data_IF_564025809092
#
_entry.id   IF_564025809092
#
_cell.length_a   1.000
_cell.length_b   1.000
_cell.length_c   1.000
_cell.angle_alpha   90.00
_cell.angle_beta   90.00
_cell.angle_gamma   90.00
#
_symmetry.space_group_name_H-M   'P 1'
#
loop_
_entity.id
_entity.type
_entity.pdbx_description
1 polymer ?
#
# COMPACT_ATOMS: atom_id res chain seq x y z
N UNK A 1 10.04 -8.91 -10.37
CA UNK A 1 10.09 -7.08 -10.24
C UNK A 1 8.55 -7.34 -8.84
N UNK A 2 8.85 -6.19 -8.21
CA UNK A 2 8.33 -6.15 -7.46
C UNK A 2 6.96 -4.70 -8.38
N UNK A 3 5.63 -5.29 -7.42
CA UNK A 3 4.62 -4.03 -8.34
C UNK A 3 3.58 -3.25 -7.24
N UNK A 4 3.14 -2.31 -7.51
CA UNK A 4 1.90 -1.59 -7.08
C UNK A 4 0.77 -2.40 -7.49
N UNK A 5 -0.24 -2.94 -6.18
CA UNK A 5 -1.03 -3.39 -6.25
C UNK A 5 -2.14 -2.67 -5.56
N UNK A 6 -3.63 -2.43 -6.78
CA UNK A 6 -4.22 -1.69 -6.05
C UNK A 6 -6.03 -2.46 -5.90
N UNK A 7 -5.99 -2.78 -4.78
CA UNK A 7 -7.11 -3.75 -4.29
C UNK A 7 -8.47 -2.78 -3.52
N UNK A 8 -9.14 -2.03 -4.51
CA UNK A 8 -10.08 -1.40 -3.89
C UNK A 8 -11.40 -1.58 -4.45
N UNK A 9 -12.73 -1.11 -4.63
CA UNK A 9 -14.13 -1.38 -4.14
C UNK A 9 -14.37 -0.50 -5.11
N UNK A 10 -13.79 0.43 -4.97
CA UNK A 10 -14.08 1.60 -5.92
C UNK A 10 -13.30 1.79 -7.65
N UNK A 11 -14.08 0.93 -8.31
CA UNK A 11 -13.49 0.94 -9.77
C UNK A 11 -13.10 2.38 -10.29
N UNK A 12 -13.38 3.31 -10.37
CA UNK A 12 -13.42 4.57 -10.91
C UNK A 12 -11.72 5.23 -10.16
N UNK A 13 -11.62 4.86 -8.75
CA UNK A 13 -10.77 5.26 -7.79
C UNK A 13 -9.84 4.36 -8.21
N UNK A 14 -9.58 3.18 -7.92
CA UNK A 14 -8.86 2.53 -8.39
C UNK A 14 -8.06 2.70 -10.05
N UNK A 15 -8.76 3.28 -10.75
CA UNK A 15 -8.53 3.89 -12.77
C UNK A 15 -7.66 4.70 -12.11
N UNK A 16 -8.02 5.87 -11.51
CA UNK A 16 -7.80 7.35 -11.65
C UNK A 16 -6.24 7.02 -10.74
N UNK A 17 -6.45 6.28 -9.89
CA UNK A 17 -4.84 6.20 -8.99
C UNK A 17 -3.95 5.65 -9.80
N UNK A 18 -4.46 4.21 -10.46
CA UNK A 18 -3.50 3.77 -11.76
C UNK A 18 -2.84 4.21 -12.64
N UNK A 19 -3.95 5.00 -13.29
CA UNK A 19 -3.19 6.23 -14.04
C UNK A 19 -1.80 7.21 -13.52
N UNK A 20 -2.93 7.80 -12.48
CA UNK A 20 -1.46 8.66 -11.78
C UNK A 20 -0.25 8.36 -11.20
N UNK A 21 -0.40 6.63 -10.72
CA UNK A 21 0.97 6.15 -10.52
C UNK A 21 1.94 5.62 -11.61
N UNK A 22 1.09 5.03 -12.66
CA UNK A 22 1.93 4.36 -13.72
C UNK A 22 2.67 5.77 -14.64
N UNK A 23 1.95 7.08 -14.48
CA UNK A 23 2.93 8.08 -15.03
C UNK A 23 4.07 8.55 -13.86
N UNK A 24 3.94 8.40 -12.55
CA UNK A 24 5.13 8.87 -11.68
C UNK A 24 5.97 8.12 -11.32
N UNK A 25 5.72 6.30 -11.71
CA UNK A 25 6.83 5.83 -11.46
C UNK A 25 6.94 4.34 -12.75
N UNK A 26 7.98 4.16 -12.62
CA UNK A 26 8.71 2.55 -13.49
C UNK A 26 7.79 1.28 -12.64
N UNK A 27 7.38 1.74 -11.52
CA UNK A 27 7.29 0.31 -10.83
C UNK A 27 5.99 -0.02 -11.59
N UNK A 28 5.70 -1.40 -12.15
CA UNK A 28 4.63 -1.87 -12.76
C UNK A 28 3.27 -1.77 -11.16
N UNK A 29 2.23 -1.03 -12.19
CA UNK A 29 0.35 -0.82 -11.57
C UNK A 29 -0.20 -1.33 -12.15
N UNK A 30 -1.21 -2.45 -10.56
CA UNK A 30 -2.21 -3.62 -11.26
C UNK A 30 -3.34 -3.54 -10.49
N UNK A 31 -4.11 -3.34 -10.89
CA UNK A 31 -5.54 -3.60 -10.59
C UNK A 31 -5.88 -4.99 -10.69
N UNK A 32 -5.89 -5.71 -9.13
CA UNK A 32 -6.46 -6.47 -8.63
C UNK A 32 -7.62 -7.14 -7.41
N UNK A 33 -8.14 -8.00 -7.74
CA UNK A 33 -9.68 -8.35 -7.05
C UNK A 33 -8.68 -9.10 -5.66
N UNK A 34 -7.64 -9.65 -5.74
CA UNK A 34 -6.93 -10.59 -4.06
C UNK A 34 -5.28 -10.25 -4.46
N UNK A 35 -4.87 -9.44 -3.81
CA UNK A 35 -3.79 -9.36 -3.66
C UNK A 35 -2.30 -9.93 -3.08
N UNK A 36 -1.26 -9.99 -4.16
CA UNK A 36 0.03 -11.29 -3.92
C UNK A 36 0.96 -10.02 -3.02
N UNK A 37 1.07 -10.37 -1.94
CA UNK A 37 1.87 -9.79 -0.97
C UNK A 37 3.14 -9.93 -1.23
N UNK A 38 3.54 -11.43 -1.61
CA UNK A 38 5.11 -11.82 -2.02
C UNK A 38 5.87 -11.29 -3.36
N UNK A 39 4.58 -10.94 -4.69
CA UNK A 39 5.17 -9.94 -5.57
C UNK A 39 4.89 -8.66 -5.09
N UNK A 40 3.95 -7.80 -4.41
CA UNK A 40 4.10 -6.32 -3.61
C UNK A 40 5.09 -6.05 -3.47
N UNK A 41 5.72 -5.06 -3.53
CA UNK A 41 6.30 -3.54 -3.42
C UNK A 41 5.24 -3.02 -1.89
N UNK A 42 4.00 -2.86 -2.89
CA UNK A 42 2.53 -2.14 -1.54
C UNK A 42 2.01 -2.53 -2.17
N UNK A 43 0.63 -2.35 -1.44
CA UNK A 43 -0.59 -2.90 -1.49
C UNK A 43 -1.60 -2.08 -0.71
N UNK A 44 -2.23 -1.24 -2.00
CA UNK A 44 -2.80 0.05 -1.39
C UNK A 44 -5.01 -1.06 -1.45
N UNK A 45 -5.29 -0.46 -0.28
CA UNK A 45 -6.84 -1.39 0.09
C UNK A 45 -7.63 -0.19 0.35
N UNK A 46 -9.17 -0.31 0.13
CA UNK A 46 -10.02 0.37 1.32
C UNK A 46 -10.64 -0.69 2.35
N UNK A 47 -11.39 0.04 3.38
CA UNK A 47 -11.59 -0.46 4.47
C UNK A 47 -12.24 -1.88 4.09
N UNK A 48 -13.40 -1.94 3.03
CA UNK A 48 -13.93 -3.16 2.79
C UNK A 48 -13.10 -4.41 2.40
N UNK A 49 -12.09 -3.92 2.14
CA UNK A 49 -11.25 -5.14 1.30
C UNK A 49 -10.01 -5.38 2.31
N UNK A 50 -9.80 -4.79 3.06
CA UNK A 50 -8.53 -4.62 4.30
C UNK A 50 -9.17 -5.57 5.12
N UNK A 51 -10.61 -5.26 5.90
CA UNK A 51 -10.91 -6.25 6.41
C UNK A 51 -11.54 -7.41 5.94
N UNK A 52 -11.18 -8.17 4.97
CA UNK A 52 -12.14 -9.23 4.18
C UNK A 52 -10.46 -10.27 3.70
N UNK A 53 -9.31 -9.55 4.45
CA UNK A 53 -8.08 -9.92 3.28
C UNK A 53 -7.30 -10.61 4.37
N UNK A 54 -6.91 -11.39 5.28
CA UNK A 54 -6.46 -11.68 6.58
C UNK A 54 -4.77 -11.71 6.43
N UNK A 55 -4.33 -11.84 5.15
CA UNK A 55 -3.36 -11.85 4.52
C UNK A 55 -2.95 -10.03 4.65
N UNK A 56 -3.27 -9.21 4.70
CA UNK A 56 -3.33 -8.03 4.63
C UNK A 56 -2.94 -7.34 6.28
N UNK A 57 -3.61 -8.31 7.09
CA UNK A 57 -2.83 -7.88 8.18
C UNK A 57 -1.29 -8.62 9.04
N UNK A 58 -1.19 -9.60 8.14
CA UNK A 58 -0.08 -9.98 8.33
C UNK A 58 1.59 -9.76 7.53
N UNK A 59 0.94 -8.86 6.25
CA UNK A 59 1.61 -8.03 5.84
C UNK A 59 1.59 -6.79 6.07
N UNK A 60 1.06 -5.85 6.96
CA UNK A 60 0.41 -4.60 7.35
C UNK A 60 1.64 -3.74 6.98
N UNK A 61 2.69 -3.98 7.41
CA UNK A 61 3.98 -2.80 6.75
C UNK A 61 3.96 -2.47 5.34
N UNK A 62 3.34 -3.02 4.21
CA UNK A 62 2.93 -2.93 2.98
C UNK A 62 1.59 -2.60 2.59
N UNK A 63 1.08 -2.53 3.26
CA UNK A 63 -0.86 -1.91 3.26
C UNK A 63 -0.52 -0.32 3.38
N UNK A 64 -1.05 0.64 2.65
CA UNK A 64 -1.45 1.65 2.38
C UNK A 64 -2.61 1.92 2.30
N UNK A 65 -3.60 1.83 3.67
CA UNK A 65 -4.92 1.21 3.51
C UNK A 65 -5.65 3.33 4.02
N UNK A 66 -6.66 3.13 3.07
CA UNK A 66 -7.82 4.20 2.17
C UNK A 66 -8.65 4.07 2.92
N UNK A 67 -9.48 4.83 4.17
CA UNK A 67 -10.61 4.66 5.77
C UNK A 67 -10.79 5.76 5.59
N UNK A 68 -12.05 5.95 6.37
CA UNK A 68 -12.71 6.91 6.37
C UNK A 68 -11.80 8.00 7.24
N UNK A 69 -11.96 9.19 7.62
CA UNK A 69 -11.94 9.79 8.90
C UNK A 69 -12.72 9.95 9.79
N UNK A 70 -12.49 9.29 10.99
CA UNK A 70 -13.05 8.71 12.21
C UNK A 70 -12.62 8.09 13.05
N UNK A 71 -12.41 8.53 14.41
CA UNK A 71 -11.59 8.11 15.69
C UNK A 71 -11.71 6.42 15.45
N UNK A 72 -12.86 5.75 15.37
CA UNK A 72 -13.10 4.15 15.05
C UNK A 72 -12.36 3.64 14.01
N UNK A 73 -11.99 3.95 12.78
CA UNK A 73 -11.43 3.62 11.01
C UNK A 73 -9.97 3.81 11.82
N UNK A 74 -9.63 4.74 11.84
CA UNK A 74 -8.20 5.17 12.22
C UNK A 74 -7.35 4.43 13.31
N UNK A 75 -8.27 4.35 14.31
CA UNK A 75 -7.73 3.15 15.53
C UNK A 75 -7.59 1.88 15.19
N UNK A 76 -8.61 1.24 14.19
CA UNK A 76 -8.52 0.14 14.13
C UNK A 76 -7.48 0.04 13.04
N UNK A 77 -7.05 0.55 12.45
CA UNK A 77 -6.06 0.83 11.17
C UNK A 77 -4.70 0.58 11.81
N UNK A 78 -4.64 1.31 13.02
CA UNK A 78 -3.73 1.15 13.68
C UNK A 78 -3.09 0.02 14.55
N UNK A 79 -4.23 -0.30 15.78
CA UNK A 79 -4.47 -1.51 15.98
C UNK A 79 -3.72 -3.06 15.24
N UNK A 80 -4.42 -2.91 14.01
CA UNK A 80 -3.86 -3.66 12.77
C UNK A 80 -2.58 -3.66 12.65
N UNK A 81 -1.83 -2.85 13.12
CA UNK A 81 -0.33 -2.48 12.77
C UNK A 81 -0.19 -1.82 11.18
N UNK A 82 -0.76 -0.71 10.43
CA UNK A 82 -0.99 -0.59 8.95
C UNK A 82 -0.29 0.93 9.92
N UNK A 83 0.94 1.10 8.65
CA UNK A 83 1.91 1.97 9.39
C UNK A 83 1.41 3.50 8.35
N UNK A 84 0.79 3.15 7.01
CA UNK A 84 0.44 4.24 6.25
C UNK A 84 -1.21 4.62 6.27
N UNK A 85 -1.89 5.20 6.87
CA UNK A 85 -3.45 5.34 6.97
C UNK A 85 -3.95 6.73 5.93
N UNK A 86 -4.75 6.71 4.85
CA UNK A 86 -4.80 7.60 4.37
C UNK A 86 -6.45 7.82 4.21
N UNK A 87 -6.72 8.85 4.50
CA UNK A 87 -8.21 8.78 4.38
C UNK A 87 -9.01 9.24 3.05
N UNK A 88 -10.40 8.64 2.90
CA UNK A 88 -10.94 8.79 1.68
C UNK A 88 -10.67 10.13 0.98
N UNK A 89 -10.64 11.15 1.90
CA UNK A 89 -10.79 12.40 1.26
C UNK A 89 -10.25 13.21 1.29
N UNK A 90 -9.04 12.41 1.26
CA UNK A 90 -7.36 12.55 0.72
C UNK A 90 -7.16 13.04 -0.75
N UNK A 91 -6.86 14.05 -1.28
CA UNK A 91 -6.31 14.13 -2.68
C UNK A 91 -5.61 13.02 -3.26
N UNK A 92 -6.04 12.51 -4.42
CA UNK A 92 -5.15 11.78 -5.23
C UNK A 92 -3.85 11.80 -5.25
N UNK A 93 -3.04 13.06 -5.27
CA UNK A 93 -1.79 12.99 -5.43
C UNK A 93 -1.17 13.19 -3.97
N UNK A 94 -1.48 13.21 -2.45
CA UNK A 94 -1.33 12.68 -1.42
C UNK A 94 -1.21 11.20 -1.22
N UNK A 95 -2.24 10.60 -2.14
CA UNK A 95 -2.24 9.19 -1.59
C UNK A 95 -1.18 8.36 -2.95
N UNK A 96 -0.50 8.88 -4.25
CA UNK A 96 0.40 8.98 -4.69
C UNK A 96 1.68 8.94 -3.62
N UNK A 97 1.97 10.36 -3.41
CA UNK A 97 3.12 10.68 -2.83
C UNK A 97 3.24 9.49 -1.33
N UNK A 98 2.27 8.97 -0.35
CA UNK A 98 1.95 8.31 0.19
C UNK A 98 2.88 6.27 -0.35
N UNK A 99 1.94 6.43 -1.47
CA UNK A 99 2.32 4.72 -2.18
C UNK A 99 3.83 4.87 -2.52
N UNK A 100 4.31 5.67 -3.27
CA UNK A 100 5.49 5.69 -3.56
C UNK A 100 6.92 5.87 -2.38
N UNK A 101 6.51 6.58 -1.12
CA UNK A 101 7.27 6.30 0.23
C UNK A 101 7.28 5.36 0.61
N UNK A 102 6.31 4.52 0.45
CA UNK A 102 5.65 3.12 0.80
C UNK A 102 6.73 2.09 0.09
N UNK A 103 6.37 2.28 -1.04
CA UNK A 103 7.60 1.67 -2.65
C UNK A 103 9.23 1.54 -1.83
N UNK A 104 9.66 3.47 -1.47
CA UNK A 104 11.17 3.23 -1.23
C UNK A 104 11.34 2.21 0.31
N UNK A 105 10.66 2.70 1.11
CA UNK A 105 10.88 1.74 2.30
C UNK A 105 11.34 0.51 2.53
N UNK A 106 9.47 -0.07 1.36
CA UNK A 106 9.81 -1.47 0.87
C UNK A 106 11.53 -2.33 0.16
N UNK A 107 11.71 -1.07 -0.53
CA UNK A 107 13.22 -1.36 -1.03
C UNK A 107 14.44 -1.30 -0.29
N UNK A 108 14.21 -0.30 0.73
CA UNK A 108 15.06 -0.22 1.77
C UNK A 108 15.17 -1.22 2.19
N UNK A 109 14.08 -1.77 3.18
CA UNK A 109 14.03 -3.34 4.08
C UNK A 109 14.88 -4.48 2.97
N UNK A 110 14.47 -4.73 2.09
CA UNK A 110 15.13 -5.95 1.23
C UNK A 110 16.85 -5.39 1.09
N UNK A 111 17.09 -4.28 1.00
CA UNK A 111 18.74 -3.90 1.26
C UNK A 111 19.33 -4.28 2.74
N UNK A 112 19.14 -5.21 3.62
CA UNK A 112 19.92 -5.57 4.65
C UNK A 112 21.35 -5.73 4.33
N UNK A 113 22.22 -4.58 5.14
CA UNK A 113 23.46 -4.09 5.03
C UNK A 113 24.30 -6.00 5.17
N UNK A 114 24.90 -6.16 4.24
CA UNK A 114 26.13 -7.19 4.77
C UNK A 114 27.28 -6.25 5.15
N UNK A 115 26.55 -5.99 5.89
CA UNK A 115 27.80 -6.12 7.16
C UNK A 115 28.50 -7.32 7.51
N UNK A 116 29.60 -8.32 6.28
CA UNK A 116 29.95 -9.42 6.63
C UNK A 116 31.40 -8.70 6.45
N UNK A 117 31.97 -8.14 7.00
CA UNK A 117 33.51 -7.48 7.24
C UNK A 117 34.13 -8.98 7.40
N UNK A 118 35.21 -9.91 6.59
CA UNK A 118 36.27 -10.57 7.16
C UNK A 118 37.43 -9.60 7.74
N UNK A 119 37.71 -10.19 8.90
CA UNK A 119 39.21 -10.27 9.39
C UNK A 119 39.83 -8.55 9.19
#
# INVERSE_FOLDING_TARGET
MASIQLALSDVAKASALSNLLARSTHVPVLCVEEPDFASACVVVMDEPRFRKNPAAAQNSDRVVLITRNDEGHLRAAWEAGVNTVLSEQDPLNTVVLAVLGACLRAGAAKQKPSDARPT
#
